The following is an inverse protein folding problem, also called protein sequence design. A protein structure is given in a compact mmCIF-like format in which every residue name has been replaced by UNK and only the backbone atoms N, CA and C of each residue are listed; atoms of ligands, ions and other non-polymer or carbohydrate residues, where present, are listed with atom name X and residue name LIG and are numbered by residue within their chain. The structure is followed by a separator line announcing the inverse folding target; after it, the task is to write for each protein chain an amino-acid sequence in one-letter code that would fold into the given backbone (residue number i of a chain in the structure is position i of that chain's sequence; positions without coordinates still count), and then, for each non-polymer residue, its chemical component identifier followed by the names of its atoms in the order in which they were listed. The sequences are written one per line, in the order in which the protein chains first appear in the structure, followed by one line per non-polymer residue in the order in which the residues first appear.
data_IF_957755058274
#
_entry.id   IF_957755058274
#
_cell.length_a   1.000
_cell.length_b   1.000
_cell.length_c   1.000
_cell.angle_alpha   90.00
_cell.angle_beta   90.00
_cell.angle_gamma   90.00
#
_symmetry.space_group_name_H-M   'P 1'
#
loop_
_entity.id
_entity.type
_entity.pdbx_description
1 polymer ?
#
# COMPACT_ATOMS: atom_id res chain seq x y z
N UNK A 1 16.64 -27.92 -39.47
CA UNK A 1 16.39 -27.99 -37.98
C UNK A 1 17.62 -27.53 -37.64
N UNK A 2 17.26 -26.01 -36.78
CA UNK A 2 18.88 -25.31 -36.31
C UNK A 2 19.72 -26.23 -35.27
N UNK A 3 20.32 -26.64 -35.23
CA UNK A 3 21.48 -27.40 -34.96
C UNK A 3 21.96 -26.44 -33.91
N UNK A 4 21.14 -27.30 -32.71
CA UNK A 4 21.16 -26.53 -31.37
C UNK A 4 22.63 -26.46 -30.61
N UNK A 5 23.51 -25.72 -30.72
CA UNK A 5 24.96 -26.38 -30.33
C UNK A 5 24.26 -25.79 -28.94
N UNK A 6 24.81 -27.20 -28.56
CA UNK A 6 24.87 -27.37 -26.90
C UNK A 6 26.24 -27.08 -26.54
N UNK A 7 25.97 -25.74 -25.59
CA UNK A 7 27.77 -24.96 -25.18
C UNK A 7 28.52 -26.15 -25.00
N UNK A 8 29.72 -25.99 -24.65
CA UNK A 8 30.90 -26.58 -23.94
C UNK A 8 30.62 -26.57 -22.65
N UNK A 9 31.00 -27.58 -21.76
CA UNK A 9 30.74 -27.80 -20.62
C UNK A 9 31.32 -26.74 -19.70
N UNK A 10 32.47 -26.31 -19.93
CA UNK A 10 33.61 -25.50 -19.27
C UNK A 10 33.08 -23.76 -19.80
N UNK A 11 31.91 -23.50 -20.76
CA UNK A 11 31.60 -22.45 -21.29
C UNK A 11 30.40 -21.50 -20.41
N UNK A 12 30.67 -20.39 -20.23
CA UNK A 12 29.81 -19.74 -19.09
C UNK A 12 28.20 -20.17 -19.26
N UNK A 13 27.96 -20.31 -20.76
CA UNK A 13 26.43 -20.66 -21.16
C UNK A 13 25.93 -21.80 -20.70
N UNK A 14 27.05 -22.75 -20.62
CA UNK A 14 26.98 -24.13 -20.04
C UNK A 14 27.12 -24.12 -18.86
N UNK A 15 27.60 -23.52 -17.96
CA UNK A 15 27.36 -23.17 -16.57
C UNK A 15 26.21 -22.68 -16.08
N UNK A 16 26.08 -21.58 -16.50
CA UNK A 16 24.43 -21.55 -16.39
C UNK A 16 23.05 -22.35 -17.00
N UNK A 17 23.61 -23.12 -18.25
CA UNK A 17 22.59 -24.34 -18.26
C UNK A 17 22.38 -25.04 -17.02
N UNK A 18 23.44 -25.90 -16.64
CA UNK A 18 23.53 -26.71 -15.67
C UNK A 18 23.34 -26.11 -14.61
N UNK A 19 23.44 -24.41 -13.62
CA UNK A 19 23.46 -24.58 -12.39
C UNK A 19 21.41 -24.09 -12.73
N UNK A 20 21.17 -23.99 -13.59
CA UNK A 20 19.13 -24.01 -13.87
C UNK A 20 18.75 -25.15 -13.66
N UNK A 21 19.40 -26.13 -13.59
CA UNK A 21 18.99 -28.11 -13.52
C UNK A 21 19.10 -28.47 -12.30
N UNK A 22 18.46 -28.01 -11.19
CA UNK A 22 18.27 -28.39 -9.83
C UNK A 22 17.73 -30.08 -9.96
N UNK A 23 17.66 -30.37 -8.62
CA UNK A 23 17.19 -31.30 -8.20
C UNK A 23 15.24 -31.30 -8.23
N UNK A 24 15.58 -30.16 -7.50
CA UNK A 24 14.10 -29.73 -7.36
C UNK A 24 13.41 -29.45 -8.94
N UNK A 25 14.19 -28.94 -10.20
CA UNK A 25 13.63 -28.72 -11.15
C UNK A 25 13.11 -29.87 -11.78
N UNK A 26 13.80 -31.09 -11.68
CA UNK A 26 13.72 -32.71 -12.07
C UNK A 26 12.31 -33.08 -11.64
N UNK A 27 12.35 -32.90 -10.06
CA UNK A 27 11.30 -33.41 -9.30
C UNK A 27 9.84 -32.62 -9.77
N UNK A 28 10.05 -31.38 -9.94
CA UNK A 28 9.07 -30.61 -10.45
C UNK A 28 8.70 -31.20 -11.61
N UNK A 29 9.02 -31.24 -12.48
CA UNK A 29 8.82 -31.95 -14.04
C UNK A 29 8.23 -33.60 -13.86
N UNK A 30 8.36 -34.54 -13.13
CA UNK A 30 8.12 -35.74 -12.64
C UNK A 30 6.82 -35.78 -11.98
N UNK A 31 7.00 -34.43 -11.11
CA UNK A 31 5.57 -33.74 -10.42
C UNK A 31 4.26 -33.85 -11.37
N UNK A 32 4.06 -32.80 -12.39
CA UNK A 32 3.28 -32.53 -13.06
C UNK A 32 2.94 -33.70 -13.94
N UNK A 33 4.08 -34.47 -14.74
CA UNK A 33 3.77 -35.51 -15.44
C UNK A 33 2.68 -36.67 -14.52
N UNK A 34 3.40 -37.20 -13.46
CA UNK A 34 2.31 -37.95 -12.73
C UNK A 34 1.08 -37.30 -12.02
N UNK A 35 0.99 -36.19 -12.13
CA UNK A 35 -0.13 -35.89 -11.49
C UNK A 35 -1.31 -35.51 -12.72
N UNK A 36 -0.71 -35.72 -13.97
CA UNK A 36 -1.58 -36.06 -15.38
C UNK A 36 -2.21 -36.84 -15.86
N UNK A 37 -1.04 -38.19 -15.37
CA UNK A 37 -1.41 -39.07 -15.34
C UNK A 37 -2.42 -40.14 -14.22
N UNK A 38 -2.58 -39.68 -12.79
CA UNK A 38 -3.24 -39.88 -11.83
C UNK A 38 -3.97 -38.58 -10.98
N UNK A 39 -4.99 -37.33 -11.40
CA UNK A 39 -5.02 -36.63 -11.09
C UNK A 39 -6.35 -37.06 -9.40
N UNK A 40 -6.80 -38.00 -9.59
CA UNK A 40 -7.10 -38.38 -8.48
C UNK A 40 -6.16 -38.48 -7.15
N UNK A 41 -4.86 -38.71 -7.45
CA UNK A 41 -3.75 -38.41 -6.24
C UNK A 41 -3.28 -37.18 -6.03
N UNK A 42 -3.35 -36.47 -4.45
CA UNK A 42 -2.33 -35.47 -4.34
C UNK A 42 -1.01 -35.64 -4.43
N UNK A 43 -0.32 -34.89 -5.13
CA UNK A 43 1.58 -34.62 -5.41
C UNK A 43 2.00 -33.48 -4.99
N UNK A 44 3.26 -33.94 -4.59
CA UNK A 44 3.81 -32.59 -3.88
C UNK A 44 5.67 -32.68 -4.19
N UNK A 45 6.11 -31.76 -4.80
CA UNK A 45 7.78 -31.65 -4.86
C UNK A 45 8.08 -31.51 -3.88
N UNK A 46 9.18 -32.81 -3.38
CA UNK A 46 10.44 -33.04 -2.44
C UNK A 46 9.33 -34.46 -1.97
N UNK A 47 9.91 -34.48 -0.54
CA UNK A 47 9.33 -35.74 0.55
C UNK A 47 7.82 -35.41 0.77
N UNK A 48 7.35 -36.32 0.70
CA UNK A 48 5.84 -35.82 1.30
C UNK A 48 6.04 -35.25 2.53
N UNK A 49 5.13 -34.83 2.60
CA UNK A 49 4.77 -33.76 4.41
C UNK A 49 4.46 -34.83 5.02
N UNK A 50 4.79 -34.57 6.42
CA UNK A 50 4.48 -35.98 7.44
C UNK A 50 2.91 -35.78 7.54
N UNK A 51 2.33 -34.10 7.88
CA UNK A 51 0.71 -34.22 7.94
C UNK A 51 0.13 -34.72 6.61
N UNK A 52 0.58 -35.01 6.10
CA UNK A 52 -0.39 -34.98 4.37
C UNK A 52 -0.25 -36.70 3.93
N UNK A 53 -1.67 -36.68 3.29
CA UNK A 53 -1.62 -38.09 2.55
C UNK A 53 -1.46 -37.34 1.23
N UNK A 54 -0.71 -38.33 0.26
CA UNK A 54 -0.74 -38.41 -1.34
C UNK A 54 0.67 -38.88 -1.69
N UNK A 55 1.46 -38.36 -2.85
CA UNK A 55 2.54 -38.48 -3.06
C UNK A 55 3.85 -37.60 -3.27
N UNK A 56 4.96 -37.59 -2.46
CA UNK A 56 6.13 -37.01 -2.51
C UNK A 56 6.93 -37.43 -3.60
N UNK A 57 7.70 -36.31 -4.68
CA UNK A 57 8.02 -36.65 -5.57
C UNK A 57 9.56 -36.07 -5.48
N UNK A 58 10.37 -36.75 -5.23
CA UNK A 58 12.18 -36.50 -4.93
C UNK A 58 13.12 -36.91 -5.69
N UNK A 59 14.05 -36.18 -6.43
CA UNK A 59 15.15 -36.54 -7.12
C UNK A 59 16.32 -36.65 -5.81
N UNK A 60 16.39 -38.39 -5.55
CA UNK A 60 17.48 -39.03 -4.92
C UNK A 60 18.17 -38.73 -5.32
N UNK A 61 18.97 -38.90 -6.83
CA UNK A 61 20.36 -38.81 -7.22
C UNK A 61 20.31 -38.24 -8.64
N UNK A 62 21.29 -37.55 -8.08
CA UNK A 62 21.59 -36.19 -9.65
C UNK A 62 23.64 -36.16 -10.03
N UNK A 63 24.02 -37.39 -10.41
CA UNK A 63 25.13 -37.32 -10.50
C UNK A 63 25.71 -36.19 -11.46
N UNK A 64 26.86 -35.62 -11.33
CA UNK A 64 27.15 -34.69 -12.16
C UNK A 64 27.75 -34.76 -13.63
N UNK A 65 27.07 -34.54 -14.55
CA UNK A 65 27.44 -34.92 -15.91
C UNK A 65 28.90 -35.42 -16.31
N UNK A 66 28.92 -36.56 -16.79
CA UNK A 66 30.39 -36.79 -16.99
C UNK A 66 30.40 -36.75 -18.41
N UNK A 67 31.48 -36.60 -19.82
CA UNK A 67 32.12 -36.47 -20.78
C UNK A 67 32.17 -37.76 -21.13
N UNK A 68 31.23 -38.57 -21.82
CA UNK A 68 30.98 -37.58 -23.45
C UNK A 68 29.72 -37.73 -23.48
N UNK A 69 28.58 -37.98 -22.47
CA UNK A 69 27.27 -37.66 -22.58
C UNK A 69 26.64 -36.47 -22.44
N UNK A 70 27.46 -34.94 -23.35
CA UNK A 70 26.97 -34.09 -23.10
C UNK A 70 25.50 -33.84 -23.45
N UNK A 71 24.62 -34.15 -23.90
CA UNK A 71 23.00 -33.86 -24.61
C UNK A 71 22.16 -35.03 -23.71
N UNK A 72 22.53 -35.83 -22.78
CA UNK A 72 22.26 -36.54 -21.89
C UNK A 72 22.27 -36.71 -20.61
N UNK A 73 21.27 -36.39 -19.43
CA UNK A 73 21.79 -36.42 -18.24
C UNK A 73 20.75 -38.25 -17.55
N UNK A 74 21.23 -38.34 -16.42
CA UNK A 74 20.46 -39.63 -15.70
C UNK A 74 20.21 -39.03 -14.69
N UNK A 75 19.22 -39.32 -14.19
CA UNK A 75 18.20 -39.00 -12.58
C UNK A 75 17.43 -40.07 -12.12
N UNK A 76 17.67 -40.17 -10.89
CA UNK A 76 16.63 -41.14 -10.15
C UNK A 76 15.91 -40.44 -9.04
N UNK A 77 14.51 -40.07 -9.77
CA UNK A 77 13.28 -39.51 -8.66
C UNK A 77 12.92 -40.80 -8.31
N UNK A 78 12.53 -40.74 -6.75
CA UNK A 78 11.68 -41.25 -6.30
C UNK A 78 10.38 -40.75 -6.17
N UNK A 79 9.27 -41.67 -6.32
CA UNK A 79 7.73 -41.14 -5.96
C UNK A 79 7.52 -41.94 -4.60
N UNK A 80 7.07 -41.42 -3.33
CA UNK A 80 6.83 -41.85 -2.21
C UNK A 80 5.78 -41.96 -1.69
N UNK A 81 4.38 -42.55 -2.05
CA UNK A 81 2.87 -42.34 -1.61
C UNK A 81 2.66 -42.60 -0.29
N UNK A 82 1.81 -41.90 1.03
CA UNK A 82 0.98 -42.62 1.43
C UNK A 82 -0.23 -42.32 2.05
N UNK A 83 -1.13 -43.47 2.25
CA UNK A 83 -2.44 -43.12 2.77
C UNK A 83 -3.47 -43.84 3.12
N UNK A 84 -4.32 -43.19 4.03
CA UNK A 84 -5.47 -44.35 4.26
C UNK A 84 -6.80 -44.83 3.23
N UNK A 85 -6.50 -44.49 2.35
CA UNK A 85 -7.47 -45.11 1.26
C UNK A 85 -7.04 -46.08 0.87
N UNK A 86 -8.25 -47.28 0.75
CA UNK A 86 -8.04 -48.55 0.61
C UNK A 86 -7.92 -48.84 -0.72
N UNK A 87 -8.41 -47.96 -1.83
CA UNK A 87 -8.00 -48.01 -3.38
C UNK A 87 -6.51 -46.93 -3.28
N UNK A 88 -5.81 -47.08 -2.80
CA UNK A 88 -4.85 -46.31 -3.18
C UNK A 88 -3.71 -46.85 -3.58
N UNK A 89 -3.45 -48.19 -3.21
CA UNK A 89 -2.60 -49.47 -3.86
C UNK A 89 -2.95 -49.62 -5.38
N UNK A 90 -4.21 -49.35 -5.44
CA UNK A 90 -5.17 -49.42 -6.70
C UNK A 90 -4.25 -48.34 -7.96
N UNK A 91 -4.93 -46.93 -7.26
CA UNK A 91 -4.32 -46.15 -8.17
C UNK A 91 -2.91 -45.84 -8.42
N UNK A 92 -2.14 -46.51 -7.21
CA UNK A 92 -0.47 -46.31 -7.11
C UNK A 92 0.01 -47.18 -8.31
N UNK A 93 -0.94 -48.52 -8.49
CA UNK A 93 -0.19 -49.47 -9.91
C UNK A 93 -0.33 -48.79 -10.93
N UNK A 94 -1.64 -48.15 -10.50
CA UNK A 94 -2.06 -47.46 -12.38
C UNK A 94 -1.13 -46.23 -12.45
N UNK A 95 -0.90 -45.86 -12.17
CA UNK A 95 0.22 -44.50 -12.35
C UNK A 95 1.43 -45.71 -12.22
N UNK A 96 2.10 -46.20 -11.70
CA UNK A 96 3.06 -47.12 -11.87
C UNK A 96 3.33 -47.57 -13.45
N UNK A 97 1.94 -48.10 -14.30
CA UNK A 97 1.79 -48.51 -15.39
C UNK A 97 1.92 -48.02 -16.54
N UNK A 98 2.32 -46.13 -16.10
CA UNK A 98 2.22 -45.63 -16.68
C UNK A 98 3.84 -45.00 -17.30
N UNK A 99 4.49 -45.96 -16.40
CA UNK A 99 5.84 -46.21 -16.53
C UNK A 99 6.06 -47.31 -17.02
N UNK A 100 7.28 -47.84 -18.55
CA UNK A 100 7.78 -46.49 -19.10
C UNK A 100 7.15 -45.66 -19.93
N UNK A 101 7.66 -44.12 -19.86
CA UNK A 101 7.21 -43.33 -20.72
C UNK A 101 8.26 -42.88 -21.84
N UNK A 102 8.13 -42.69 -22.90
CA UNK A 102 8.98 -42.65 -23.67
C UNK A 102 8.65 -41.21 -24.54
N UNK A 103 9.76 -40.38 -24.50
CA UNK A 103 9.33 -38.53 -24.56
C UNK A 103 8.82 -37.96 -24.24
N UNK A 104 8.75 -37.85 -23.57
CA UNK A 104 7.92 -37.23 -22.56
C UNK A 104 8.67 -35.63 -21.95
N UNK A 105 7.96 -34.57 -22.04
CA UNK A 105 7.88 -33.26 -21.71
C UNK A 105 7.08 -32.74 -20.32
N UNK A 106 7.76 -31.93 -19.31
CA UNK A 106 7.30 -31.52 -18.57
C UNK A 106 7.75 -30.12 -18.10
N UNK A 107 7.07 -28.68 -17.64
CA UNK A 107 7.96 -28.00 -16.62
C UNK A 107 9.45 -27.67 -17.51
N UNK A 108 9.00 -27.45 -18.73
CA UNK A 108 10.40 -27.13 -19.49
C UNK A 108 11.71 -28.08 -19.58
N UNK A 109 11.32 -29.47 -18.96
CA UNK A 109 12.40 -30.21 -19.53
C UNK A 109 11.84 -31.16 -20.00
N UNK A 110 12.53 -32.16 -20.92
CA UNK A 110 12.26 -32.97 -21.87
C UNK A 110 13.18 -34.33 -21.29
N UNK A 111 12.36 -35.04 -20.69
CA UNK A 111 12.63 -36.70 -20.75
C UNK A 111 12.74 -37.59 -21.93
N UNK A 112 13.80 -37.99 -22.29
CA UNK A 112 14.08 -38.87 -23.79
C UNK A 112 13.00 -40.41 -23.18
N UNK A 113 13.62 -40.65 -21.62
CA UNK A 113 12.99 -41.91 -21.70
C UNK A 113 12.29 -41.92 -19.58
N UNK A 114 12.10 -42.28 -19.04
CA UNK A 114 11.76 -42.61 -17.49
C UNK A 114 10.81 -43.90 -17.64
N UNK A 115 12.10 -44.38 -16.93
CA UNK A 115 11.80 -46.14 -16.47
C UNK A 115 11.82 -46.31 -15.87
N UNK A 116 10.74 -47.24 -14.71
CA UNK A 116 10.93 -47.70 -13.31
C UNK A 116 12.13 -48.57 -13.26
N UNK A 117 13.05 -47.48 -11.87
CA UNK A 117 14.50 -48.13 -11.56
C UNK A 117 14.10 -49.75 -11.28
N UNK A 118 13.22 -49.64 -10.78
CA UNK A 118 12.74 -50.89 -9.72
C UNK A 118 11.14 -51.56 -9.39
N UNK A 119 10.41 -52.67 -9.61
CA UNK A 119 9.04 -52.60 -9.05
C UNK A 119 8.79 -51.43 -7.71
N UNK A 120 7.68 -51.31 -8.24
CA UNK A 120 6.77 -50.52 -7.13
C UNK A 120 7.10 -51.54 -6.08
N UNK A 121 7.13 -51.24 -4.65
CA UNK A 121 6.67 -51.47 -3.13
C UNK A 121 5.33 -51.04 -2.69
N UNK A 122 5.50 -51.99 -2.04
CA UNK A 122 4.14 -51.86 -1.41
C UNK A 122 3.93 -52.08 0.25
N UNK A 123 4.03 -51.50 1.01
CA UNK A 123 4.03 -51.75 2.56
C UNK A 123 2.28 -51.11 3.36
N UNK A 124 2.38 -51.80 4.13
CA UNK A 124 1.43 -51.33 5.21
C UNK A 124 2.04 -50.89 6.53
N UNK A 125 1.99 -49.23 6.94
CA UNK A 125 3.00 -48.63 8.40
C UNK A 125 1.74 -48.13 9.27
N UNK A 126 2.09 -47.79 10.37
CA UNK A 126 1.69 -47.58 11.50
C UNK A 126 1.59 -46.02 11.33
N UNK A 127 1.46 -45.19 11.07
CA UNK A 127 1.45 -43.67 10.86
C UNK A 127 0.94 -42.72 12.00
N UNK A 128 1.00 -42.04 12.89
CA UNK A 128 0.55 -41.31 13.80
C UNK A 128 -0.42 -42.11 14.64
N UNK A 129 -0.24 -43.91 14.74
CA UNK A 129 -1.23 -44.62 15.27
C UNK A 129 -2.48 -45.00 13.67
N UNK A 130 -2.23 -44.81 13.09
CA UNK A 130 -3.38 -45.14 12.00
C UNK A 130 -2.65 -45.79 10.81
N UNK A 131 -3.32 -47.36 10.92
CA UNK A 131 -2.63 -47.79 9.73
C UNK A 131 -3.23 -47.16 8.07
N UNK A 132 -1.66 -46.82 7.68
CA UNK A 132 -1.72 -46.06 5.97
C UNK A 132 -1.02 -47.22 5.48
N UNK A 133 -1.59 -47.64 3.84
CA UNK A 133 -0.63 -47.93 2.80
C UNK A 133 0.32 -47.13 2.34
N UNK A 134 1.64 -47.99 2.37
CA UNK A 134 2.81 -46.70 1.73
C UNK A 134 2.88 -47.42 0.33
N UNK A 135 3.48 -46.60 -0.82
CA UNK A 135 4.15 -47.50 -1.96
C UNK A 135 5.16 -46.78 -2.19
N UNK A 136 6.29 -46.98 -2.76
CA UNK A 136 7.58 -46.55 -3.14
C UNK A 136 7.75 -46.71 -4.60
N UNK A 137 7.85 -45.82 -5.82
CA UNK A 137 8.19 -46.52 -7.35
C UNK A 137 9.80 -45.25 -7.12
N UNK A 138 10.79 -46.05 -7.68
CA UNK A 138 12.43 -45.14 -7.88
C UNK A 138 12.16 -45.37 -9.53
N UNK A 139 11.90 -44.03 -10.27
CA UNK A 139 12.26 -43.81 -11.51
C UNK A 139 13.27 -43.50 -11.96
N UNK A 140 14.23 -44.09 -13.01
CA UNK A 140 15.74 -43.42 -13.81
C UNK A 140 14.80 -42.64 -14.93
N UNK A 141 15.05 -41.15 -14.74
CA UNK A 141 14.66 -40.54 -15.80
C UNK A 141 15.91 -40.09 -16.47
N UNK A 142 16.18 -40.31 -18.10
CA UNK A 142 17.02 -39.61 -18.99
C UNK A 142 16.28 -38.49 -19.68
N UNK A 143 17.15 -37.31 -19.58
CA UNK A 143 17.39 -36.47 -19.83
C UNK A 143 17.59 -35.83 -20.94
N UNK A 144 16.76 -35.30 -22.18
CA UNK A 144 17.42 -34.69 -23.60
C UNK A 144 17.53 -33.11 -22.69
N UNK A 145 18.51 -32.92 -22.67
CA UNK A 145 19.29 -31.27 -22.20
C UNK A 145 19.54 -30.42 -23.60
N UNK A 146 19.13 -31.06 -24.77
CA UNK A 146 19.43 -30.31 -25.91
C UNK A 146 18.13 -30.00 -26.22
N UNK A 147 16.56 -30.59 -25.86
CA UNK A 147 15.34 -30.32 -26.08
C UNK A 147 14.43 -29.58 -24.81
N UNK A 148 15.47 -29.21 -23.98
CA UNK A 148 14.79 -28.88 -22.69
C UNK A 148 15.31 -27.35 -22.35
N UNK A 149 14.00 -26.37 -21.89
CA UNK A 149 14.61 -24.86 -22.10
C UNK A 149 14.15 -24.51 -20.41
N UNK A 150 15.29 -24.17 -20.14
CA UNK A 150 15.65 -23.73 -18.58
C UNK A 150 15.33 -21.87 -18.59
N UNK A 151 14.45 -21.24 -17.99
CA UNK A 151 14.29 -20.37 -17.25
C UNK A 151 15.76 -20.37 -15.90
N UNK A 152 16.61 -19.69 -15.60
CA UNK A 152 17.28 -19.71 -14.24
C UNK A 152 16.34 -19.48 -13.15
N UNK A 153 16.65 -20.85 -12.32
CA UNK A 153 16.35 -20.53 -10.74
C UNK A 153 16.54 -19.40 -10.79
N UNK A 154 15.65 -18.55 -10.00
CA UNK A 154 15.67 -17.55 -8.69
C UNK A 154 16.70 -18.20 -7.81
N UNK A 155 17.55 -17.47 -7.64
CA UNK A 155 18.60 -17.98 -6.49
C UNK A 155 17.49 -18.61 -5.56
N UNK A 156 17.93 -19.67 -4.44
CA UNK A 156 16.99 -20.03 -3.12
C UNK A 156 16.88 -19.04 -2.93
N UNK A 157 16.37 -18.23 -1.86
CA UNK A 157 15.99 -17.18 -1.62
C UNK A 157 16.68 -17.40 0.11
N UNK A 158 17.65 -16.89 0.58
CA UNK A 158 18.35 -16.83 1.82
C UNK A 158 17.11 -17.18 2.88
N UNK A 159 16.91 -18.64 3.63
CA UNK A 159 16.51 -18.22 4.33
C UNK A 159 16.03 -17.01 5.28
N UNK A 160 15.12 -16.19 5.17
CA UNK A 160 15.13 -15.30 6.11
C UNK A 160 15.55 -15.19 7.69
N UNK A 161 16.86 -14.24 8.24
CA UNK A 161 16.78 -14.89 8.93
C UNK A 161 16.60 -13.63 10.09
N UNK A 162 17.00 -13.36 11.36
CA UNK A 162 16.47 -12.41 12.31
C UNK A 162 17.01 -10.67 11.97
N UNK A 163 17.97 -11.08 11.40
CA UNK A 163 18.71 -9.44 10.73
C UNK A 163 17.96 -9.22 9.35
N UNK A 164 17.03 -9.72 8.69
CA UNK A 164 16.27 -9.59 7.56
C UNK A 164 15.20 -9.07 8.17
N UNK A 165 14.59 -10.09 9.16
CA UNK A 165 13.17 -9.41 9.39
C UNK A 165 12.95 -8.36 10.23
N UNK A 166 14.52 -8.17 11.50
CA UNK A 166 14.85 -6.62 12.21
C UNK A 166 14.98 -5.36 10.66
N UNK A 167 15.23 -5.49 9.19
CA UNK A 167 15.25 -4.89 8.63
C UNK A 167 13.89 -4.10 7.79
N UNK A 168 13.25 -4.84 8.24
CA UNK A 168 11.80 -4.25 7.69
C UNK A 168 10.85 -3.20 8.76
N UNK A 169 11.41 -2.07 8.52
CA UNK A 169 11.03 -1.00 9.29
C UNK A 169 10.07 -0.74 9.58
N UNK A 170 9.23 -0.26 10.20
CA UNK A 170 7.68 -0.21 10.69
C UNK A 170 7.54 0.96 9.46
N UNK A 171 8.59 2.20 9.70
CA UNK A 171 7.98 3.18 8.53
C UNK A 171 8.09 2.81 6.64
N UNK A 172 8.72 2.12 6.65
CA UNK A 172 8.87 1.35 5.37
C UNK A 172 7.49 0.78 4.74
N UNK A 173 6.90 -0.19 5.86
CA UNK A 173 5.85 -1.01 5.54
C UNK A 173 4.47 0.34 5.83
N UNK A 174 4.50 1.24 6.85
CA UNK A 174 3.07 2.57 6.81
C UNK A 174 3.92 3.19 5.80
N UNK A 175 4.99 3.41 4.87
CA UNK A 175 4.55 4.30 3.84
C UNK A 175 4.13 3.30 2.33
N UNK A 176 4.40 1.89 2.08
CA UNK A 176 3.88 0.85 1.28
C UNK A 176 2.39 1.05 1.41
N UNK A 177 2.05 1.06 2.75
CA UNK A 177 0.04 0.36 3.09
C UNK A 177 -0.61 1.87 2.71
N UNK A 178 0.03 3.06 3.06
CA UNK A 178 -0.08 3.98 2.43
C UNK A 178 -0.37 4.72 0.93
N UNK A 179 0.69 4.12 -0.14
CA UNK A 179 0.63 4.00 -1.22
C UNK A 179 -0.69 2.84 -1.69
N UNK A 180 -1.03 1.75 -1.14
CA UNK A 180 -1.43 0.73 -1.66
C UNK A 180 -3.14 1.35 -1.17
N UNK A 181 -3.45 2.06 -0.14
CA UNK A 181 -4.48 3.13 0.37
C UNK A 181 -4.63 4.39 -0.60
N UNK A 182 -3.91 4.52 -1.05
CA UNK A 182 -3.83 6.56 -1.96
C UNK A 182 -4.11 7.18 -0.50
N UNK A 183 -3.25 6.97 0.31
CA UNK A 183 -3.33 7.75 1.63
C UNK A 183 -1.82 8.34 1.93
N UNK A 184 -1.94 8.82 2.88
CA UNK A 184 -0.80 9.83 3.65
C UNK A 184 -0.32 8.55 5.20
N UNK A 185 1.45 8.24 4.80
CA UNK A 185 1.77 7.73 6.19
C UNK A 185 1.64 8.51 7.46
N UNK A 186 1.28 7.86 8.61
CA UNK A 186 1.36 8.51 10.15
C UNK A 186 -0.20 8.67 10.27
N UNK A 187 -0.23 9.78 11.58
CA UNK A 187 -1.42 9.86 11.99
C UNK A 187 -2.53 11.05 11.21
N UNK A 188 -3.19 10.97 11.32
CA UNK A 188 -4.66 11.89 10.34
C UNK A 188 -4.03 13.11 11.00
N UNK A 189 -3.76 13.95 10.85
CA UNK A 189 -3.85 15.55 11.54
C UNK A 189 -5.39 15.93 12.12
N UNK A 190 -5.20 16.36 13.50
CA UNK A 190 -6.24 16.44 14.02
C UNK A 190 -7.52 17.30 13.29
N UNK A 191 -7.01 18.38 12.55
CA UNK A 191 -7.81 19.50 11.82
C UNK A 191 -7.81 18.94 10.12
N UNK A 192 -7.34 18.19 9.63
CA UNK A 192 -7.37 17.59 8.30
C UNK A 192 -8.23 16.70 7.76
N UNK A 193 -8.85 16.86 6.67
CA UNK A 193 -9.65 15.77 5.85
C UNK A 193 -8.46 15.01 5.20
N UNK A 194 -8.51 13.99 4.93
CA UNK A 194 -7.75 13.23 3.73
C UNK A 194 -7.87 11.83 5.05
N UNK A 195 -7.10 11.09 4.28
CA UNK A 195 -6.89 9.28 4.43
C UNK A 195 -5.42 9.51 5.49
N UNK A 196 -4.96 8.27 5.81
CA UNK A 196 -3.85 8.22 6.46
C UNK A 196 -3.66 6.56 7.26
N UNK A 197 -2.46 6.50 6.95
CA UNK A 197 -2.16 5.05 7.66
C UNK A 197 -1.20 5.00 8.67
N UNK A 198 -1.47 4.62 9.56
CA UNK A 198 0.06 4.31 10.83
C UNK A 198 0.12 3.14 11.34
N UNK A 199 1.49 2.87 11.64
CA UNK A 199 1.26 1.26 12.30
C UNK A 199 1.39 1.46 13.90
N UNK A 200 0.32 1.31 14.62
CA UNK A 200 -0.36 1.02 15.71
C UNK A 200 0.66 -0.11 16.41
N UNK A 201 1.05 -1.02 15.86
CA UNK A 201 1.66 -2.84 16.50
C UNK A 201 2.79 -3.45 15.47
N UNK A 202 3.78 -3.81 16.11
CA UNK A 202 4.36 -4.94 15.26
C UNK A 202 4.26 -6.33 15.80
N UNK A 203 4.02 -7.27 15.46
CA UNK A 203 3.87 -8.34 16.38
C UNK A 203 5.26 -8.93 16.33
N UNK A 204 5.23 -9.70 17.61
CA UNK A 204 6.96 -9.76 18.06
C UNK A 204 7.05 -11.36 17.09
N UNK A 205 8.41 -11.66 16.57
CA UNK A 205 9.18 -12.47 16.02
C UNK A 205 8.54 -13.70 16.23
N UNK A 206 7.51 -14.17 15.98
CA UNK A 206 7.03 -15.71 15.43
C UNK A 206 7.60 -16.80 14.41
N UNK A 207 7.57 -16.14 13.49
CA UNK A 207 8.69 -16.98 12.08
C UNK A 207 9.27 -16.03 11.93
N UNK A 208 10.31 -15.94 11.11
CA UNK A 208 11.27 -15.19 10.01
C UNK A 208 10.87 -15.10 8.70
N UNK A 209 9.88 -16.02 8.25
CA UNK A 209 9.59 -15.68 6.92
C UNK A 209 8.75 -14.68 6.80
N UNK A 210 7.85 -14.31 7.83
CA UNK A 210 6.74 -13.23 7.96
C UNK A 210 6.80 -12.29 8.86
N UNK A 211 6.38 -11.06 8.51
CA UNK A 211 6.21 -10.34 9.89
C UNK A 211 4.67 -9.38 9.93
N UNK A 212 4.24 -9.51 11.22
CA UNK A 212 2.83 -9.50 11.40
C UNK A 212 2.84 -7.39 11.87
N UNK A 213 1.98 -7.28 11.30
CA UNK A 213 1.81 -5.58 11.58
C UNK A 213 0.03 -5.55 12.22
N UNK A 214 -0.12 -4.51 12.92
CA UNK A 214 -1.35 -4.07 12.87
C UNK A 214 -1.46 -2.29 12.20
N UNK A 215 -2.08 -2.07 11.47
CA UNK A 215 -2.43 -0.94 11.21
C UNK A 215 -3.33 -0.02 11.42
N UNK A 216 -3.68 1.18 11.40
CA UNK A 216 -4.68 2.18 11.69
C UNK A 216 -4.99 2.33 10.14
N UNK A 217 -6.34 2.17 9.50
CA UNK A 217 -6.55 2.99 8.47
C UNK A 217 -8.05 4.46 8.73
N UNK A 218 -7.38 5.37 8.58
CA UNK A 218 -8.22 6.46 9.35
C UNK A 218 -8.70 7.47 8.13
N UNK A 219 -9.84 7.83 7.81
CA UNK A 219 -10.53 8.48 6.94
C UNK A 219 -11.29 9.52 7.42
N UNK A 220 -11.35 11.13 7.25
CA UNK A 220 -11.95 12.08 7.37
C UNK A 220 -12.57 12.64 5.73
N UNK A 221 -13.76 12.84 5.53
CA UNK A 221 -14.03 13.53 4.46
C UNK A 221 -15.52 14.52 4.49
N UNK A 222 -15.64 15.93 4.19
CA UNK A 222 -16.35 16.33 4.25
C UNK A 222 -17.77 15.78 3.73
N UNK A 223 -18.73 15.73 4.47
CA UNK A 223 -20.39 15.49 3.61
C UNK A 223 -20.37 13.87 3.79
N UNK A 224 -21.39 13.18 4.19
CA UNK A 224 -21.61 11.87 4.67
C UNK A 224 -21.56 10.97 2.86
N UNK A 225 -21.97 11.64 2.26
CA UNK A 225 -22.29 10.67 0.76
C UNK A 225 -20.62 10.44 0.18
N UNK A 226 -19.64 11.73 -0.16
CA UNK A 226 -18.31 11.61 -0.31
C UNK A 226 -17.69 10.52 0.66
N UNK A 227 -17.87 10.90 1.73
CA UNK A 227 -17.33 10.07 2.88
C UNK A 227 -17.85 8.45 2.56
N UNK A 228 -18.82 8.22 2.49
CA UNK A 228 -19.25 6.67 2.22
C UNK A 228 -18.59 6.29 1.07
N UNK A 229 -18.57 6.75 -0.07
CA UNK A 229 -18.38 6.46 -1.14
C UNK A 229 -16.94 5.78 -1.04
N UNK A 230 -15.59 6.98 -0.76
CA UNK A 230 -14.20 7.00 -0.51
C UNK A 230 -14.26 6.25 0.52
N UNK A 231 -14.73 5.53 1.98
CA UNK A 231 -14.65 4.97 2.66
C UNK A 231 -14.54 3.42 2.08
N UNK A 232 -15.76 3.52 1.42
CA UNK A 232 -16.80 2.06 1.24
C UNK A 232 -15.66 1.69 0.10
N UNK A 233 -15.21 2.57 -0.98
CA UNK A 233 -13.82 1.81 -2.01
C UNK A 233 -12.42 1.78 -1.78
N UNK A 234 -12.22 2.47 -0.55
CA UNK A 234 -10.87 1.48 0.55
C UNK A 234 -11.23 0.37 0.83
N UNK A 235 -12.42 -0.17 1.68
CA UNK A 235 -12.92 -1.43 2.04
C UNK A 235 -13.10 -2.20 1.50
N UNK A 236 -13.81 -2.06 -0.12
CA UNK A 236 -13.57 -3.20 -1.06
C UNK A 236 -12.05 -3.60 -1.39
N UNK A 237 -11.12 -3.20 -1.36
CA UNK A 237 -9.79 -3.64 -1.60
C UNK A 237 -9.66 -4.53 -0.56
N UNK A 238 -10.45 -4.88 0.57
CA UNK A 238 -10.36 -5.53 1.75
C UNK A 238 -10.73 -6.99 1.39
N UNK A 239 -10.40 -7.91 1.65
CA UNK A 239 -8.97 -8.85 1.66
C UNK A 239 -8.29 -8.58 0.63
N UNK A 240 -6.72 -7.97 0.72
CA UNK A 240 -6.17 -7.95 -0.29
C UNK A 240 -4.54 -9.02 0.19
N UNK A 241 -4.62 -10.02 -1.42
CA UNK A 241 -3.38 -10.79 -1.16
C UNK A 241 -2.32 -10.53 -1.89
N UNK A 242 -0.96 -11.01 -1.74
CA UNK A 242 0.16 -10.88 -2.22
C UNK A 242 0.27 -9.50 -3.05
N UNK A 243 0.17 -8.65 -2.41
CA UNK A 243 0.08 -6.94 -3.17
C UNK A 243 1.48 -6.34 -2.91
N UNK A 244 2.46 -5.69 -3.94
CA UNK A 244 3.33 -5.18 -3.60
C UNK A 244 3.28 -3.40 -3.64
N UNK A 245 3.68 -2.67 -2.71
CA UNK A 245 3.64 -0.88 -3.14
C UNK A 245 4.97 -0.89 -2.00
N UNK A 246 5.97 0.13 -2.97
CA UNK A 246 7.36 0.71 -2.08
C UNK A 246 8.43 0.01 -2.12
N UNK A 247 8.19 -1.40 -2.58
CA UNK A 247 9.03 -2.74 -2.45
C UNK A 247 8.68 -3.55 -1.29
N UNK A 248 7.88 -3.17 -0.22
CA UNK A 248 7.25 -3.96 0.33
C UNK A 248 5.82 -5.18 0.31
N UNK A 249 6.30 -6.61 0.48
CA UNK A 249 5.51 -7.44 -0.18
C UNK A 249 4.71 -7.51 0.93
N UNK A 250 3.42 -7.56 0.70
CA UNK A 250 2.37 -7.78 1.68
C UNK A 250 1.61 -9.20 1.25
N UNK A 251 1.61 -10.27 2.26
CA UNK A 251 1.23 -11.12 2.06
C UNK A 251 -0.48 -11.85 2.08
N UNK A 252 -0.99 -10.91 2.68
CA UNK A 252 -2.25 -10.16 2.80
C UNK A 252 -2.54 -8.83 4.19
N UNK A 253 -3.80 -8.36 3.74
CA UNK A 253 -4.09 -7.04 4.58
C UNK A 253 -5.76 -7.20 4.76
N UNK A 254 -6.14 -7.28 6.10
CA UNK A 254 -7.47 -7.95 6.42
C UNK A 254 -7.92 -7.16 7.72
N UNK A 255 -8.88 -7.05 7.80
CA UNK A 255 -9.61 -5.62 8.49
C UNK A 255 -9.32 -7.31 10.18
N UNK A 256 -9.29 -6.09 11.26
CA UNK A 256 -8.75 -7.36 12.31
C UNK A 256 -10.09 -6.88 13.36
N UNK A 257 -10.56 -5.70 12.96
CA UNK A 257 -12.31 -5.37 13.56
C UNK A 257 -12.65 -4.80 13.03
N UNK A 258 -14.23 -4.32 13.54
CA UNK A 258 -15.28 -3.82 12.83
C UNK A 258 -14.90 -2.16 12.97
N UNK A 259 -15.27 -1.55 11.40
CA UNK A 259 -14.80 -0.23 11.21
C UNK A 259 -15.66 0.49 12.23
N UNK A 260 -15.07 1.61 12.77
CA UNK A 260 -15.71 2.77 14.06
C UNK A 260 -15.66 3.65 12.96
N UNK A 261 -17.19 4.23 12.96
CA UNK A 261 -17.78 5.39 12.54
C UNK A 261 -18.01 6.50 13.39
N UNK A 262 -17.74 7.64 13.26
CA UNK A 262 -18.22 8.87 14.01
C UNK A 262 -18.23 9.84 12.91
N UNK A 263 -19.91 10.66 13.54
CA UNK A 263 -19.54 11.93 12.36
C UNK A 263 -19.14 13.23 13.78
N UNK A 264 -18.10 14.05 13.01
CA UNK A 264 -17.61 15.11 13.80
C UNK A 264 -17.70 16.22 13.30
N UNK A 265 -17.89 17.64 14.09
CA UNK A 265 -17.53 18.72 13.52
C UNK A 265 -16.47 19.62 13.66
N UNK A 266 -15.74 19.27 12.75
CA UNK A 266 -14.73 20.87 12.22
C UNK A 266 -14.53 21.28 11.60
N UNK A 267 -14.10 22.89 12.14
CA UNK A 267 -14.16 24.63 11.74
C UNK A 267 -15.96 24.55 11.34
N UNK A 268 -16.67 24.18 12.05
CA UNK A 268 -18.05 24.24 11.87
C UNK A 268 -18.47 23.90 10.60
N UNK A 269 -17.82 22.72 10.27
CA UNK A 269 -18.34 22.09 8.74
C UNK A 269 -18.36 20.61 9.21
N UNK A 270 -19.62 19.54 8.77
CA UNK A 270 -19.82 18.01 9.34
C UNK A 270 -18.95 17.28 8.53
N UNK A 271 -18.12 16.36 9.55
CA UNK A 271 -16.95 15.12 8.57
C UNK A 271 -18.06 13.79 8.96
N UNK A 272 -17.73 13.02 8.10
CA UNK A 272 -17.58 11.85 8.19
C UNK A 272 -15.97 11.20 8.48
N UNK A 273 -16.54 10.20 9.99
CA UNK A 273 -15.17 9.92 10.00
C UNK A 273 -15.31 8.36 10.27
N UNK A 274 -14.30 7.52 9.69
CA UNK A 274 -13.94 6.19 10.16
C UNK A 274 -12.86 6.03 10.16
N UNK A 275 -12.38 4.73 11.41
CA UNK A 275 -10.84 4.18 11.41
C UNK A 275 -11.08 2.81 11.56
N UNK A 276 -10.41 2.29 10.95
CA UNK A 276 -10.49 0.57 10.79
C UNK A 276 -8.81 0.05 11.25
N UNK A 277 -8.86 -0.95 11.90
CA UNK A 277 -7.97 -1.51 12.83
C UNK A 277 -7.44 -2.83 11.82
N UNK A 278 -6.46 -2.87 10.99
CA UNK A 278 -6.32 -3.66 9.62
C UNK A 278 -4.97 -4.69 10.38
N UNK A 279 -5.04 -5.69 9.98
CA UNK A 279 -3.62 -6.53 9.88
C UNK A 279 -3.07 -6.75 8.45
N UNK A 280 -1.72 -6.92 8.65
CA UNK A 280 -0.85 -6.81 7.31
C UNK A 280 0.37 -8.13 7.72
N UNK A 281 0.31 -8.69 7.01
CA UNK A 281 1.20 -9.85 6.82
C UNK A 281 2.59 -9.70 5.80
N UNK A 282 3.57 -9.60 5.97
CA UNK A 282 5.11 -9.01 4.90
C UNK A 282 5.35 -9.96 4.89
N UNK A 283 6.23 -10.17 4.08
CA UNK A 283 7.03 -11.58 3.33
C UNK A 283 8.45 -10.46 3.23
N UNK A 284 9.06 -11.55 4.27
CA UNK A 284 10.58 -10.80 4.68
C UNK A 284 11.73 -11.10 3.46
N UNK A 285 11.46 -12.09 2.58
CA UNK A 285 12.79 -11.99 1.93
C UNK A 285 12.45 -11.09 0.47
N UNK A 286 10.92 -11.16 0.09
CA UNK A 286 10.69 -10.56 -1.18
C UNK A 286 10.81 -9.06 -1.02
N UNK A 287 10.75 -8.14 0.46
CA UNK A 287 10.58 -7.10 0.81
C UNK A 287 12.15 -6.12 1.35
N UNK A 288 13.41 -7.42 1.06
CA UNK A 288 14.56 -6.86 1.41
C UNK A 288 15.21 -5.60 0.61
N UNK A 289 14.53 -5.32 -0.90
CA UNK A 289 14.71 -4.45 -1.69
C UNK A 289 14.24 -2.25 -1.25
N UNK A 290 13.33 -2.43 0.04
CA UNK A 290 13.25 -1.07 0.46
C UNK A 290 14.12 -0.29 0.59
N UNK A 291 15.34 -0.22 -0.13
CA UNK A 291 16.56 0.82 0.59
C UNK A 291 16.31 1.80 0.03
N UNK A 292 15.17 2.93 0.37
CA UNK A 292 14.89 4.21 0.08
C UNK A 292 13.71 4.13 0.87
N UNK A 293 13.44 4.05 2.14
CA UNK A 293 12.48 5.13 3.12
C UNK A 293 12.90 6.51 2.96
N UNK A 294 12.15 7.27 2.21
CA UNK A 294 12.48 8.65 2.04
C UNK A 294 12.96 8.86 3.75
N UNK A 295 13.74 10.31 4.23
CA UNK A 295 13.79 10.16 5.72
C UNK A 295 12.35 11.37 5.86
N UNK A 296 11.76 11.09 7.01
CA UNK A 296 10.66 11.90 7.23
C UNK A 296 10.90 12.86 6.67
N UNK A 297 10.53 13.89 6.05
CA UNK A 297 10.26 15.27 5.41
C UNK A 297 10.65 16.31 7.06
N UNK A 298 11.75 16.22 7.12
CA UNK A 298 12.07 17.36 8.10
C UNK A 298 11.36 18.55 8.18
N UNK A 299 10.08 18.38 9.54
CA UNK A 299 8.97 19.38 9.41
C UNK A 299 9.49 20.82 9.24
N UNK A 300 10.34 21.35 9.06
CA UNK A 300 11.22 22.41 8.88
C UNK A 300 11.74 22.85 7.37
N UNK A 301 11.99 21.40 6.53
CA UNK A 301 12.64 22.01 5.32
C UNK A 301 12.14 23.03 4.19
N UNK A 302 10.87 22.67 4.22
CA UNK A 302 10.20 23.80 3.40
C UNK A 302 8.98 24.79 4.31
N UNK A 303 9.64 25.28 4.82
CA UNK A 303 8.48 26.75 5.25
C UNK A 303 8.87 27.55 4.30
N UNK A 304 8.07 27.77 3.65
CA UNK A 304 7.82 28.99 2.44
C UNK A 304 7.93 30.06 3.54
N UNK A 305 8.86 31.58 3.46
CA UNK A 305 8.48 32.04 4.35
C UNK A 305 6.71 32.81 4.48
N UNK A 306 6.46 32.89 5.35
CA UNK A 306 5.13 33.63 5.53
C UNK A 306 4.58 34.75 5.33
N UNK A 307 4.74 35.49 4.21
CA UNK A 307 4.42 36.82 3.81
C UNK A 307 2.63 37.05 4.34
N UNK A 308 2.79 37.86 5.75
CA UNK A 308 1.13 38.66 6.04
C UNK A 308 0.81 39.68 4.96
N UNK A 309 2.01 40.26 4.25
CA UNK A 309 1.30 41.18 3.58
C UNK A 309 0.94 40.68 2.58
N UNK A 310 1.46 39.67 1.73
CA UNK A 310 0.57 39.10 0.69
C UNK A 310 -0.83 38.34 0.88
N UNK A 311 -0.55 37.91 2.07
CA UNK A 311 -2.01 36.97 2.48
C UNK A 311 -2.96 38.07 2.65
N UNK A 312 -2.96 39.66 3.07
CA UNK A 312 -3.79 40.33 3.82
C UNK A 312 -3.94 41.10 2.31
N UNK A 313 -3.22 41.09 1.18
CA UNK A 313 -3.62 41.19 -0.48
C UNK A 313 -5.00 40.50 -1.01
N UNK A 314 -4.25 39.30 -0.62
CA UNK A 314 -5.41 38.32 -1.13
C UNK A 314 -6.73 38.42 -0.56
N UNK A 315 -6.90 38.69 0.78
CA UNK A 315 -8.21 38.42 1.51
C UNK A 315 -8.89 39.44 0.92
N UNK A 316 -8.13 40.41 1.37
CA UNK A 316 -8.74 41.83 0.63
C UNK A 316 -9.27 41.92 -0.98
N UNK A 317 -8.54 41.28 -2.10
CA UNK A 317 -8.68 41.67 -3.10
C UNK A 317 -9.88 40.58 -3.57
N UNK A 318 -10.42 39.25 -3.03
CA UNK A 318 -11.46 38.47 -2.78
C UNK A 318 -12.46 38.90 -1.81
N UNK A 319 -12.35 39.71 -1.06
CA UNK A 319 -13.31 40.65 -0.87
C UNK A 319 -14.02 41.82 -1.42
N UNK A 320 -13.23 42.43 -1.94
CA UNK A 320 -13.23 43.68 -2.75
C UNK A 320 -14.51 42.51 -4.39
N UNK A 321 -13.72 41.98 -5.10
CA UNK A 321 -14.34 41.16 -5.74
C UNK A 321 -15.84 41.20 -5.10
N UNK A 322 -16.34 39.86 -4.07
CA UNK A 322 -17.20 39.32 -3.64
C UNK A 322 -18.57 40.78 -3.79
N UNK A 323 -17.78 42.21 -3.21
CA UNK A 323 -18.91 42.90 -2.99
C UNK A 323 -18.87 44.37 -4.21
N UNK A 324 -18.02 44.23 -5.22
CA UNK A 324 -18.41 44.86 -6.08
C UNK A 324 -17.38 46.15 -5.73
N UNK A 325 -16.61 45.91 -4.93
CA UNK A 325 -15.72 47.45 -4.53
C UNK A 325 -14.49 47.60 -5.20
N UNK A 326 -14.22 48.62 -5.25
CA UNK A 326 -12.43 49.03 -5.84
C UNK A 326 -11.63 48.73 -5.05
N UNK A 327 -10.74 48.01 -4.63
CA UNK A 327 -9.66 48.31 -3.75
C UNK A 327 -8.76 49.65 -3.97
N UNK A 328 -7.94 49.67 -2.57
CA UNK A 328 -7.42 51.26 -2.72
C UNK A 328 -8.64 52.36 -2.79
N UNK A 329 -9.93 52.58 -3.32
CA UNK A 329 -10.75 53.54 -3.02
C UNK A 329 -11.91 53.28 -2.33
N UNK A 330 -12.50 52.25 -2.53
CA UNK A 330 -13.80 51.56 -1.56
C UNK A 330 -13.14 50.52 -0.72
N UNK A 331 -12.46 50.14 -0.86
CA UNK A 331 -11.54 49.05 0.19
C UNK A 331 -10.34 49.33 0.52
N UNK A 332 -9.68 49.30 1.32
CA UNK A 332 -8.65 49.68 2.24
C UNK A 332 -7.93 48.54 2.89
N UNK A 333 -6.41 48.12 2.89
CA UNK A 333 -5.86 47.28 3.17
C UNK A 333 -5.49 47.61 4.39
N UNK A 334 -5.27 46.95 5.51
CA UNK A 334 -5.00 47.57 7.10
C UNK A 334 -6.27 48.26 7.40
N UNK A 335 -6.32 49.61 7.98
CA UNK A 335 -6.77 50.41 8.93
C UNK A 335 -7.93 51.50 7.90
N UNK A 336 -8.94 52.38 8.19
CA UNK A 336 -9.13 52.97 7.64
C UNK A 336 -8.03 54.23 7.93
N UNK A 337 -8.37 55.04 6.26
CA UNK A 337 -7.24 56.03 6.54
C UNK A 337 -7.67 57.37 7.87
N UNK A 338 -6.95 58.01 8.12
CA UNK A 338 -7.25 59.20 8.83
C UNK A 338 -7.97 60.21 7.96
N UNK A 339 -8.66 60.81 9.29
CA UNK A 339 -9.54 61.58 8.97
C UNK A 339 -8.75 62.67 8.21
N UNK A 340 -9.45 63.44 6.74
CA UNK A 340 -8.72 64.48 5.97
C UNK A 340 -8.30 63.83 4.19
N UNK A 341 -8.42 62.72 4.52
CA UNK A 341 -7.42 61.84 3.16
C UNK A 341 -8.52 62.39 2.12
N UNK A 342 -9.76 63.13 1.96
CA UNK A 342 -10.64 63.28 0.87
C UNK A 342 -11.04 62.18 0.70
N UNK A 343 -10.85 60.68 0.71
CA UNK A 343 -11.52 59.26 0.41
C UNK A 343 -12.30 58.60 1.66
N UNK A 344 -13.34 58.21 1.40
CA UNK A 344 -14.31 57.98 2.03
C UNK A 344 -14.36 56.29 1.88
N UNK A 345 -13.74 55.74 2.17
CA UNK A 345 -13.69 54.05 1.91
C UNK A 345 -14.70 53.16 3.02
N UNK A 346 -15.31 52.36 2.36
CA UNK A 346 -16.43 51.92 2.99
C UNK A 346 -16.49 50.65 3.72
N UNK A 347 -15.11 50.43 3.29
CA UNK A 347 -14.85 48.87 3.83
C UNK A 347 -12.87 48.77 4.12
N UNK A 348 -12.78 48.43 5.15
CA UNK A 348 -10.78 47.54 5.55
C UNK A 348 -10.98 46.70 6.06
N UNK A 349 -9.63 45.42 5.32
CA UNK A 349 -9.31 44.60 5.38
C UNK A 349 -8.02 44.54 7.02
N UNK A 350 -7.57 44.30 7.71
CA UNK A 350 -6.49 44.00 8.53
C UNK A 350 -6.28 42.68 9.17
N UNK A 351 -4.89 41.84 8.94
CA UNK A 351 -4.13 41.28 9.74
C UNK A 351 -3.92 41.51 11.07
N UNK A 352 -4.68 41.44 11.92
CA UNK A 352 -4.40 41.46 13.20
C UNK A 352 -4.06 40.48 14.57
N UNK A 353 -4.36 39.54 14.41
CA UNK A 353 -3.25 38.06 15.13
C UNK A 353 -2.95 36.95 13.87
N UNK A 354 -1.22 37.25 13.92
CA UNK A 354 -0.50 36.01 13.54
C UNK A 354 -0.32 35.01 14.22
N UNK A 355 -1.07 34.59 14.98
CA UNK A 355 -0.48 33.41 15.79
C UNK A 355 0.00 31.76 15.13
N UNK A 356 1.36 31.86 16.36
CA UNK A 356 2.19 30.76 15.70
C UNK A 356 1.09 29.38 15.99
N UNK A 357 0.34 28.58 15.69
CA UNK A 357 -0.17 27.62 16.46
C UNK A 357 0.71 26.49 15.54
N UNK A 358 0.86 25.49 16.45
CA UNK A 358 1.41 24.41 15.94
C UNK A 358 2.17 24.30 14.17
N UNK A 359 3.67 24.48 13.78
CA UNK A 359 3.75 24.77 13.14
C UNK A 359 3.79 23.31 11.75
N UNK A 360 3.78 22.51 12.76
CA UNK A 360 2.80 20.92 11.79
C UNK A 360 1.69 21.06 11.23
N UNK A 361 0.86 21.52 11.74
CA UNK A 361 -0.64 21.47 11.59
C UNK A 361 -1.16 22.88 10.85
N UNK A 362 -0.72 23.73 10.63
CA UNK A 362 -0.92 25.38 9.74
C UNK A 362 -0.81 26.57 10.97
N UNK A 363 -0.72 27.74 9.89
CA UNK A 363 -1.38 28.79 11.04
C UNK A 363 -2.43 29.14 11.11
N UNK A 364 -2.36 29.75 12.25
CA UNK A 364 -4.50 30.30 12.50
C UNK A 364 -3.66 31.99 12.54
N UNK A 365 -4.62 32.71 11.43
CA UNK A 365 -4.65 34.07 11.13
C UNK A 365 -5.72 34.61 11.23
N UNK A 366 -5.50 35.54 12.76
CA UNK A 366 -7.01 36.54 12.64
C UNK A 366 -6.90 38.02 12.01
N UNK A 367 -8.16 37.87 11.05
CA UNK A 367 -8.45 38.96 10.27
C UNK A 367 -9.45 40.07 10.79
N UNK A 368 -9.49 41.36 11.28
CA UNK A 368 -10.37 42.01 11.75
C UNK A 368 -11.18 43.01 9.64
N UNK A 369 -12.27 42.72 9.57
CA UNK A 369 -12.81 43.49 8.66
C UNK A 369 -13.48 44.57 9.45
N UNK A 370 -13.56 46.01 8.88
CA UNK A 370 -14.62 47.16 9.54
C UNK A 370 -15.00 47.45 7.95
N UNK A 371 -16.40 47.84 8.25
CA UNK A 371 -17.33 48.58 7.13
C UNK A 371 -17.78 49.68 7.85
N UNK A 372 -17.99 50.69 7.01
CA UNK A 372 -18.90 51.82 7.76
C UNK A 372 -19.73 52.67 6.58
N UNK A 373 -20.90 53.10 6.68
CA UNK A 373 -21.70 53.44 6.14
C UNK A 373 -22.57 55.14 6.52
N UNK A 374 -23.01 55.89 5.80
CA UNK A 374 -24.21 57.02 6.41
C UNK A 374 -25.17 56.68 7.16
N UNK A 375 -25.93 55.25 6.39
CA UNK A 375 -26.95 55.21 6.49
C UNK A 375 -27.16 53.44 7.20
N UNK A 376 -27.81 53.46 7.56
CA UNK A 376 -28.24 52.05 8.15
C UNK A 376 -28.40 50.84 7.44
N UNK A 377 -29.68 51.49 6.49
CA UNK A 377 -30.02 49.72 5.57
C UNK A 377 -28.79 49.83 4.64
N UNK A 378 -28.06 50.61 4.09
CA UNK A 378 -26.49 50.83 3.53
C UNK A 378 -25.43 49.61 4.14
N UNK A 379 -25.95 49.77 5.33
CA UNK A 379 -24.89 48.74 6.16
C UNK A 379 -25.45 47.51 6.51
N UNK A 380 -26.80 47.61 6.62
CA UNK A 380 -27.17 46.12 6.73
C UNK A 380 -27.17 45.15 5.52
N UNK A 381 -27.37 45.93 4.28
CA UNK A 381 -27.16 45.13 3.12
C UNK A 381 -25.62 44.96 3.15
N UNK A 382 -24.42 45.61 3.24
CA UNK A 382 -23.40 45.20 3.03
C UNK A 382 -22.80 43.97 4.16
N UNK A 383 -23.21 44.31 5.18
CA UNK A 383 -22.94 43.35 6.11
C UNK A 383 -23.93 41.59 5.69
N UNK A 384 -25.48 41.47 5.00
CA UNK A 384 -25.54 40.30 4.46
C UNK A 384 -24.52 40.27 3.53
N UNK A 385 -24.51 40.98 2.50
CA UNK A 385 -23.51 40.32 1.26
C UNK A 385 -22.16 39.93 2.19
N UNK A 386 -21.77 40.27 3.27
CA UNK A 386 -20.28 39.98 3.89
C UNK A 386 -20.96 38.73 4.34
N UNK A 387 -21.80 38.48 5.01
CA UNK A 387 -22.11 37.20 6.00
C UNK A 387 -22.67 36.05 5.38
N UNK A 388 -23.00 36.15 3.81
CA UNK A 388 -23.05 35.48 2.78
C UNK A 388 -21.79 34.49 2.13
N UNK A 389 -20.61 35.30 2.74
CA UNK A 389 -19.46 34.99 2.17
C UNK A 389 -18.60 34.06 3.08
N UNK A 390 -19.22 33.96 4.04
CA UNK A 390 -18.62 33.05 5.26
C UNK A 390 -19.72 32.05 5.71
N UNK A 391 -19.09 30.55 6.36
CA UNK A 391 -17.85 29.92 6.38
C UNK A 391 -17.15 29.89 4.74
N UNK A 392 -15.73 29.92 4.29
CA UNK A 392 -15.70 29.07 3.35
C UNK A 392 -14.59 27.74 3.63
N UNK A 393 -13.99 27.34 2.65
CA UNK A 393 -13.26 25.86 2.93
C UNK A 393 -12.52 25.17 1.50
N UNK A 394 -11.59 25.15 1.97
CA UNK A 394 -10.93 24.49 0.89
C UNK A 394 -10.31 25.62 -0.42
N UNK A 395 -10.60 26.64 0.09
CA UNK A 395 -9.79 27.88 -1.31
C UNK A 395 -8.37 28.17 -0.90
N UNK A 396 -8.46 28.67 -2.29
CA UNK A 396 -6.86 29.61 -2.54
C UNK A 396 -6.77 30.76 -3.10
N UNK A 397 -6.34 31.60 -1.51
CA UNK A 397 -6.00 33.04 -1.69
C UNK A 397 -4.70 33.24 -2.05
N UNK A 398 -4.60 33.72 -3.26
CA UNK A 398 -3.23 34.06 -4.33
C UNK A 398 -2.42 32.72 -4.06
N UNK A 399 -1.16 32.75 -3.09
CA UNK A 399 -0.12 31.67 -2.93
C UNK A 399 -0.87 30.84 -2.29
N UNK A 400 -1.55 30.78 -0.80
CA UNK A 400 -1.80 30.49 0.53
C UNK A 400 -3.50 29.78 0.31
N UNK A 401 -2.95 28.52 0.64
CA UNK A 401 -3.95 27.35 0.87
C UNK A 401 -5.06 27.88 1.91
N UNK A 402 -6.18 28.38 1.62
CA UNK A 402 -6.67 28.23 2.75
C UNK A 402 -7.82 27.34 3.17
N UNK A 403 -7.57 26.30 4.62
CA UNK A 403 -8.28 25.60 4.99
C UNK A 403 -9.83 25.43 5.33
N UNK A 404 -9.82 26.83 5.99
CA UNK A 404 -10.99 27.56 6.19
C UNK A 404 -10.95 28.93 6.54
N UNK A 405 -12.08 29.56 6.46
CA UNK A 405 -12.30 31.06 6.88
C UNK A 405 -13.43 31.30 7.50
N UNK A 406 -13.86 31.62 8.04
CA UNK A 406 -14.65 31.61 9.71
C UNK A 406 -15.05 32.95 10.49
N UNK A 407 -16.24 33.23 10.69
CA UNK A 407 -16.78 34.14 11.31
C UNK A 407 -16.54 33.64 12.54
N UNK A 408 -16.17 34.72 13.11
CA UNK A 408 -15.87 34.66 14.89
C UNK A 408 -16.76 35.64 16.11
N UNK A 409 -16.60 36.59 15.58
CA UNK A 409 -17.14 37.99 16.43
C UNK A 409 -18.02 38.72 15.37
N UNK A 410 -18.94 39.28 16.10
CA UNK A 410 -19.73 41.20 15.21
C UNK A 410 -19.64 41.40 16.33
N UNK A 411 -19.28 42.88 15.55
CA UNK A 411 -19.18 44.31 16.34
C UNK A 411 -20.11 45.49 15.81
N UNK A 412 -21.22 45.94 16.68
CA UNK A 412 -21.62 47.22 16.37
C UNK A 412 -21.17 48.50 16.84
N UNK A 413 -21.05 49.54 16.00
CA UNK A 413 -20.98 50.90 16.80
C UNK A 413 -20.88 51.64 15.94
N UNK A 414 -21.04 53.10 16.85
CA UNK A 414 -21.57 54.35 16.23
C UNK A 414 -19.94 55.74 15.96
N UNK A 415 -19.81 55.67 15.45
CA UNK A 415 -18.29 57.21 15.37
C UNK A 415 -18.75 57.61 14.75
N UNK A 416 -18.50 59.11 15.46
CA UNK A 416 -18.41 60.74 14.60
C UNK A 416 -17.11 60.85 13.82
N UNK A 417 -17.11 60.88 12.73
CA UNK A 417 -16.06 61.78 12.09
C UNK A 417 -16.27 62.75 11.06
N UNK A 418 -15.53 63.61 11.17
CA UNK A 418 -15.71 64.82 10.44
C UNK A 418 -17.18 65.62 10.86
N UNK A 419 -18.01 65.65 11.79
CA UNK A 419 -18.93 66.29 12.36
C UNK A 419 -20.31 65.21 11.52
N UNK A 420 -20.22 64.02 11.20
CA UNK A 420 -20.94 63.23 10.81
C UNK A 420 -20.86 62.23 11.24
N UNK A 421 -22.17 61.57 11.87
CA UNK A 421 -22.38 59.84 12.35
C UNK A 421 -22.15 59.01 11.51
N UNK A 422 -21.29 58.42 11.68
CA UNK A 422 -20.97 56.66 10.83
C UNK A 422 -21.49 55.48 11.61
N UNK A 423 -22.10 54.73 10.89
CA UNK A 423 -22.71 53.39 11.50
C UNK A 423 -21.17 52.71 11.09
N UNK A 424 -20.58 51.91 12.31
CA UNK A 424 -19.36 50.90 12.25
C UNK A 424 -19.49 49.56 12.32
N UNK A 425 -19.71 48.73 11.32
CA UNK A 425 -19.16 46.93 12.00
C UNK A 425 -18.03 46.63 11.96
N UNK A 426 -17.89 45.94 12.59
CA UNK A 426 -16.44 45.43 12.96
C UNK A 426 -16.51 43.58 12.97
N UNK A 427 -16.03 42.68 11.69
CA UNK A 427 -16.02 41.37 12.05
C UNK A 427 -14.96 40.54 12.17
N UNK A 428 -14.43 39.60 12.98
CA UNK A 428 -13.49 39.00 13.27
C UNK A 428 -13.38 38.06 12.53
N UNK A 429 -12.21 37.55 11.53
CA UNK A 429 -12.25 36.23 10.88
C UNK A 429 -11.31 35.55 11.47
N UNK A 430 -11.47 34.43 11.04
CA UNK A 430 -10.02 33.64 11.36
C UNK A 430 -10.05 32.51 9.89
N UNK A 431 -8.85 32.75 9.64
CA UNK A 431 -7.99 31.80 8.58
C UNK A 431 -6.85 30.72 8.93
N UNK A 432 -8.00 29.63 8.85
CA UNK A 432 -6.80 28.33 9.19
C UNK A 432 -6.05 27.94 7.54
N UNK A 433 -4.86 28.11 7.67
CA UNK A 433 -3.83 27.83 6.63
C UNK A 433 -3.46 26.53 6.52
#
# INVERSE_FOLDING_TARGET
MPEICIPPAASESGIALRDGFCAGAVAEAVRVLAAGYAPELEFFTGPLPDHADGVGVETVKLPAPAEPYLGCWRAVVRLSGRSADPAFPDRFSELAAKFPAAAAASAGIRFARIDPAEAAEFASTLHHGIPKRTAILPLLCEIDLTGSAFTAPSAPEEAPDRAMWQNIRPAAVEAAAAAFFDADPGPLPEECAGKSVRIIRSAPAADFAWRDFTLELAVRMPGSVDFETAFGGLLAKLPAENVTANGICFCGIWPEKEARFEFESLLERPYGCARVELRARVRVAASQGSGTAPEPPDPNRSVAPFDPAALERALAARIAEALGLTMDRELCRGEFPPPGCGTAPAASVRLTGVASGNRSTGYRVLAQLRLRAPHRDELFRRLLAFDALFPRYDETLGAFAVRALLKRDFTLGWKEENGRNTITAGLSLELVL
#
